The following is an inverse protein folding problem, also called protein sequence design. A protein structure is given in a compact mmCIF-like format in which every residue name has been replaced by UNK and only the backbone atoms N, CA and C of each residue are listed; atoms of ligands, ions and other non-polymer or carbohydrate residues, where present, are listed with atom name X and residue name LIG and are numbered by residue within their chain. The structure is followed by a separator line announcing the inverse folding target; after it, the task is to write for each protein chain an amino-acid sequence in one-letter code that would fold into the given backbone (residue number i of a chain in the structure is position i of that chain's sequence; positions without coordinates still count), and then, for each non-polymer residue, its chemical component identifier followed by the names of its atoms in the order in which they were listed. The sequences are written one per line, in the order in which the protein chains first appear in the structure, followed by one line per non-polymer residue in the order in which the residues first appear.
data_IF_912695325865
#
_entry.id   IF_912695325865
#
_cell.length_a   1.000
_cell.length_b   1.000
_cell.length_c   1.000
_cell.angle_alpha   90.00
_cell.angle_beta   90.00
_cell.angle_gamma   90.00
#
_symmetry.space_group_name_H-M   'P 1'
#
loop_
_entity.id
_entity.type
_entity.pdbx_description
1 polymer ?
#
# COMPACT_ATOMS: atom_id res chain seq x y z
N UNK A 1 -1.67 51.61 -32.58
CA UNK A 1 -0.97 51.29 -32.83
C UNK A 1 -0.55 49.63 -33.05
N UNK A 2 -1.48 49.48 -34.43
CA UNK A 2 -0.56 48.88 -35.32
C UNK A 2 0.77 48.45 -35.23
N UNK A 3 0.72 47.23 -36.52
CA UNK A 3 1.47 47.02 -37.57
C UNK A 3 0.31 45.44 -38.12
N UNK A 4 -0.66 45.40 -38.74
CA UNK A 4 -0.65 44.86 -39.88
C UNK A 4 -0.27 42.76 -40.32
N UNK A 5 -0.62 42.48 -40.71
CA UNK A 5 -1.34 42.28 -42.02
C UNK A 5 -0.72 41.32 -42.87
N UNK A 6 -1.50 40.24 -43.75
CA UNK A 6 -1.44 39.51 -45.13
C UNK A 6 0.00 38.33 -44.80
N UNK A 7 -0.51 36.78 -44.62
CA UNK A 7 -1.34 36.66 -45.86
C UNK A 7 -0.12 36.41 -47.48
N UNK A 8 0.61 35.58 -47.59
CA UNK A 8 1.20 35.60 -48.70
C UNK A 8 0.23 34.42 -49.99
N UNK A 9 -0.94 34.31 -50.25
CA UNK A 9 -1.18 33.48 -51.30
C UNK A 9 -0.42 34.30 -52.18
N UNK A 10 0.15 32.61 -53.47
CA UNK A 10 0.62 33.50 -55.18
C UNK A 10 1.54 32.09 -54.87
N UNK A 11 0.65 30.45 -55.56
CA UNK A 11 1.71 30.51 -56.94
C UNK A 11 0.09 30.18 -57.39
N UNK A 12 -0.39 31.02 -58.41
CA UNK A 12 -1.42 30.84 -58.95
C UNK A 12 -1.49 30.09 -60.39
N UNK A 13 -2.28 29.99 -61.14
CA UNK A 13 -2.41 29.60 -62.30
C UNK A 13 -2.03 28.04 -62.84
N UNK A 14 -3.37 27.12 -63.33
CA UNK A 14 -3.15 26.90 -64.66
C UNK A 14 -4.56 26.13 -64.82
N UNK A 15 -5.56 27.12 -65.04
CA UNK A 15 -6.23 26.19 -66.20
C UNK A 15 -7.21 25.39 -65.72
N UNK A 16 -8.88 25.73 -65.65
CA UNK A 16 -9.75 26.44 -66.50
C UNK A 16 -10.63 25.08 -66.96
N UNK A 17 -12.04 24.91 -66.05
CA UNK A 17 -13.24 24.48 -67.05
C UNK A 17 -13.11 23.05 -68.10
N UNK A 18 -13.73 22.33 -67.98
CA UNK A 18 -14.54 21.45 -68.54
C UNK A 18 -15.21 20.52 -67.76
N UNK A 19 -16.12 20.94 -68.51
CA UNK A 19 -17.91 20.50 -68.15
C UNK A 19 -18.13 18.42 -68.41
N UNK A 20 -18.86 18.27 -67.78
CA UNK A 20 -20.15 17.18 -68.37
C UNK A 20 -19.86 15.97 -69.01
N UNK A 21 -19.81 14.99 -68.45
CA UNK A 21 -21.19 13.47 -68.88
C UNK A 21 -21.01 12.26 -68.56
N UNK A 22 -22.15 11.87 -67.86
CA UNK A 22 -22.31 10.23 -67.95
C UNK A 22 -21.96 9.29 -68.92
N UNK A 23 -21.29 8.07 -68.67
CA UNK A 23 -21.41 6.91 -69.43
C UNK A 23 -21.14 5.76 -68.10
N UNK A 24 -21.54 5.15 -67.64
CA UNK A 24 -22.35 4.04 -67.97
C UNK A 24 -21.31 2.91 -67.67
N UNK A 25 -21.76 1.52 -67.01
CA UNK A 25 -21.13 0.56 -67.39
C UNK A 25 -21.02 -0.16 -66.21
N UNK A 26 -21.87 -0.97 -65.30
CA UNK A 26 -22.14 -1.91 -64.39
C UNK A 26 -21.13 -2.74 -63.49
N UNK A 27 -21.02 -3.01 -62.22
CA UNK A 27 -21.29 -3.68 -61.86
C UNK A 27 -22.09 -4.19 -60.78
N UNK A 28 -23.83 -4.74 -60.99
CA UNK A 28 -24.50 -5.31 -60.55
C UNK A 28 -24.14 -6.53 -59.64
N UNK A 29 -23.47 -6.96 -58.27
CA UNK A 29 -23.15 -8.47 -57.74
C UNK A 29 -24.99 -8.59 -58.08
N UNK A 30 -25.26 -9.14 -59.20
CA UNK A 30 -26.56 -9.93 -59.76
C UNK A 30 -25.84 -11.35 -58.79
N UNK A 31 -26.82 -11.83 -57.79
CA UNK A 31 -27.15 -13.06 -56.78
C UNK A 31 -26.90 -14.39 -57.06
N UNK A 32 -25.81 -14.59 -56.36
CA UNK A 32 -25.93 -16.38 -56.14
C UNK A 32 -26.55 -16.82 -54.77
N UNK A 33 -27.48 -17.49 -54.79
CA UNK A 33 -27.84 -18.09 -53.56
C UNK A 33 -26.76 -18.29 -52.55
N UNK A 34 -28.11 -17.66 -51.19
CA UNK A 34 -27.83 -18.17 -49.91
C UNK A 34 -28.71 -20.03 -50.47
N UNK A 35 -28.31 -20.84 -49.91
CA UNK A 35 -28.56 -21.38 -48.83
C UNK A 35 -27.15 -22.61 -48.45
N UNK A 36 -26.25 -22.17 -47.27
CA UNK A 36 -25.59 -22.85 -47.03
C UNK A 36 -24.63 -22.18 -45.89
N UNK A 37 -23.92 -21.23 -45.83
CA UNK A 37 -23.10 -20.49 -44.41
C UNK A 37 -24.13 -19.77 -43.80
N UNK A 38 -25.27 -19.53 -43.83
CA UNK A 38 -25.96 -18.40 -42.71
C UNK A 38 -26.62 -19.60 -41.61
N UNK A 39 -26.86 -20.57 -41.91
CA UNK A 39 -27.49 -21.60 -40.31
C UNK A 39 -25.85 -21.89 -39.54
N UNK A 40 -24.76 -22.49 -40.01
CA UNK A 40 -23.72 -22.56 -38.87
C UNK A 40 -22.82 -21.10 -38.27
N UNK A 41 -23.50 -19.71 -38.86
CA UNK A 41 -22.91 -18.72 -38.08
C UNK A 41 -23.88 -18.65 -37.47
N UNK A 42 -25.45 -18.54 -37.05
CA UNK A 42 -26.12 -18.18 -36.40
C UNK A 42 -26.47 -18.82 -34.98
N UNK A 43 -26.10 -20.34 -35.43
CA UNK A 43 -25.72 -21.14 -34.15
C UNK A 43 -24.23 -20.64 -32.93
N UNK A 44 -23.57 -20.24 -34.02
CA UNK A 44 -21.91 -19.79 -33.52
C UNK A 44 -22.08 -18.99 -32.94
N UNK A 45 -23.31 -17.45 -33.39
CA UNK A 45 -23.82 -16.84 -32.67
C UNK A 45 -24.41 -16.58 -31.31
N UNK A 46 -25.11 -17.64 -31.44
CA UNK A 46 -25.73 -18.14 -30.02
C UNK A 46 -25.10 -18.93 -28.71
N UNK A 47 -24.08 -19.56 -29.51
CA UNK A 47 -23.23 -20.12 -28.51
C UNK A 47 -22.09 -18.77 -27.82
N UNK A 48 -21.90 -17.67 -28.85
CA UNK A 48 -20.92 -16.97 -28.39
C UNK A 48 -21.85 -16.14 -26.92
N UNK A 49 -23.10 -15.71 -27.28
CA UNK A 49 -23.82 -14.94 -26.52
C UNK A 49 -23.65 -15.82 -25.43
N UNK A 50 -23.89 -17.16 -25.09
CA UNK A 50 -24.17 -17.95 -23.63
C UNK A 50 -22.80 -18.02 -23.29
N UNK A 51 -21.71 -17.79 -24.16
CA UNK A 51 -20.00 -18.30 -23.48
C UNK A 51 -20.28 -16.79 -22.61
N UNK A 52 -20.66 -15.30 -23.67
CA UNK A 52 -20.82 -13.96 -23.03
C UNK A 52 -21.27 -13.87 -21.38
N UNK A 53 -22.88 -14.35 -21.35
CA UNK A 53 -23.53 -14.36 -20.65
C UNK A 53 -23.07 -15.18 -19.38
N UNK A 54 -22.23 -16.11 -19.56
CA UNK A 54 -21.34 -16.97 -18.56
C UNK A 54 -20.48 -16.54 -18.09
N UNK A 55 -19.57 -15.54 -18.98
CA UNK A 55 -18.08 -14.78 -18.72
C UNK A 55 -18.80 -13.55 -17.46
N UNK A 56 -20.18 -13.10 -17.90
CA UNK A 56 -20.70 -12.17 -17.28
C UNK A 56 -21.20 -12.32 -15.72
N UNK A 57 -21.25 -13.33 -15.46
CA UNK A 57 -21.91 -14.29 -14.20
C UNK A 57 -20.77 -14.22 -13.46
N UNK A 58 -19.66 -15.47 -13.92
CA UNK A 58 -18.10 -15.26 -13.19
C UNK A 58 -17.46 -13.95 -12.61
N UNK A 59 -17.62 -12.89 -13.38
CA UNK A 59 -17.17 -11.33 -13.58
C UNK A 59 -18.65 -10.75 -11.84
N UNK A 60 -18.92 -11.06 -12.00
CA UNK A 60 -20.35 -10.60 -11.12
C UNK A 60 -19.81 -11.17 -9.67
N UNK A 61 -19.66 -12.26 -10.03
CA UNK A 61 -19.07 -12.75 -8.63
C UNK A 61 -17.81 -12.50 -8.31
N UNK A 62 -16.81 -12.11 -8.85
CA UNK A 62 -15.66 -11.70 -9.00
C UNK A 62 -15.64 -10.09 -8.53
N UNK A 63 -16.30 -9.10 -9.16
CA UNK A 63 -16.41 -8.30 -8.47
C UNK A 63 -17.09 -7.90 -7.18
N UNK A 64 -17.92 -9.01 -6.96
CA UNK A 64 -18.54 -9.06 -5.81
C UNK A 64 -17.66 -8.92 -4.44
N UNK A 65 -16.82 -10.60 -4.35
CA UNK A 65 -15.64 -10.92 -4.07
C UNK A 65 -14.33 -9.69 -3.85
N UNK A 66 -14.10 -9.22 -4.68
CA UNK A 66 -13.30 -7.53 -4.62
C UNK A 66 -13.34 -6.71 -3.67
N UNK A 67 -15.16 -6.74 -3.93
CA UNK A 67 -15.66 -5.66 -3.04
C UNK A 67 -15.83 -5.74 -1.56
N UNK A 68 -15.54 -7.69 -1.39
CA UNK A 68 -15.46 -7.62 -0.21
C UNK A 68 -14.21 -7.49 0.60
N UNK A 69 -13.44 -7.76 -0.50
CA UNK A 69 -11.72 -7.91 -0.20
C UNK A 69 -11.74 -6.35 0.46
N UNK A 70 -11.80 -5.01 -0.59
CA UNK A 70 -11.65 -4.04 -0.38
C UNK A 70 -12.34 -3.70 1.10
N UNK A 71 -13.52 -4.00 1.29
CA UNK A 71 -14.43 -3.84 3.00
C UNK A 71 -13.16 -4.36 3.98
N UNK A 72 -13.34 -5.10 3.63
CA UNK A 72 -12.05 -6.35 4.73
C UNK A 72 -11.11 -5.44 5.09
N UNK A 73 -10.43 -4.89 3.83
CA UNK A 73 -8.91 -4.31 4.23
C UNK A 73 -9.33 -2.96 4.79
N UNK A 74 -10.14 -2.21 4.40
CA UNK A 74 -10.58 -0.77 5.23
C UNK A 74 -10.70 -0.94 6.35
N UNK A 75 -11.51 -2.34 6.75
CA UNK A 75 -11.51 -2.34 8.48
C UNK A 75 -10.19 -3.14 9.09
N UNK A 76 -9.92 -3.81 8.67
CA UNK A 76 -8.34 -3.49 9.04
C UNK A 76 -7.39 -2.50 9.38
N UNK A 77 -7.34 -1.37 8.14
CA UNK A 77 -6.92 -0.16 8.32
C UNK A 77 -7.42 0.70 9.17
N UNK A 78 -9.07 0.45 9.66
CA UNK A 78 -9.18 1.28 11.02
C UNK A 78 -8.92 0.93 11.79
N UNK A 79 -8.60 -0.43 12.17
CA UNK A 79 -7.89 -1.61 13.11
C UNK A 79 -6.89 -1.18 13.77
N UNK A 80 -6.04 -0.88 12.53
CA UNK A 80 -4.29 -0.34 12.72
C UNK A 80 -4.30 0.82 13.19
N UNK A 81 -5.24 1.84 12.53
CA UNK A 81 -5.64 3.09 13.26
C UNK A 81 -5.47 3.05 15.22
N UNK A 82 -6.72 2.19 15.20
CA UNK A 82 -7.23 2.45 17.27
C UNK A 82 -6.06 1.44 17.83
N UNK A 83 -5.34 0.38 16.95
CA UNK A 83 -4.28 -0.09 17.84
C UNK A 83 -2.76 0.26 17.90
N UNK A 84 -3.13 1.55 17.62
CA UNK A 84 -1.35 2.45 17.61
C UNK A 84 -0.90 2.17 19.19
N UNK A 85 -0.16 1.19 19.26
CA UNK A 85 0.43 0.90 20.31
C UNK A 85 1.18 2.01 21.11
N UNK A 86 0.79 3.35 21.87
CA UNK A 86 1.20 4.21 22.11
C UNK A 86 3.04 4.29 22.59
N UNK A 87 3.23 2.83 23.13
CA UNK A 87 4.58 2.76 23.31
C UNK A 87 5.44 2.06 22.16
N UNK A 88 6.51 3.06 21.79
CA UNK A 88 7.05 1.73 20.46
C UNK A 88 8.65 2.02 21.23
N UNK A 89 9.56 1.65 20.18
CA UNK A 89 10.72 1.33 20.65
C UNK A 89 11.76 1.88 19.81
N UNK A 90 13.15 2.74 20.76
CA UNK A 90 13.99 3.48 19.87
C UNK A 90 15.62 3.17 20.09
N UNK A 91 16.67 3.28 18.99
CA UNK A 91 17.64 3.23 19.15
C UNK A 91 18.55 4.54 19.28
N UNK A 92 19.83 4.83 19.75
CA UNK A 92 20.57 5.69 19.14
C UNK A 92 21.60 5.78 17.88
N UNK A 93 20.95 6.85 17.33
CA UNK A 93 21.76 7.30 16.09
C UNK A 93 23.15 6.61 16.28
N UNK A 94 23.77 6.40 16.85
CA UNK A 94 24.72 5.39 16.94
C UNK A 94 24.69 4.30 17.17
N UNK A 95 23.31 3.80 17.01
CA UNK A 95 23.39 2.09 17.14
C UNK A 95 22.63 1.12 17.90
N UNK A 96 22.30 0.08 18.26
CA UNK A 96 22.63 -0.67 19.41
C UNK A 96 22.83 -0.48 20.83
N UNK A 97 22.27 -0.69 21.91
CA UNK A 97 22.74 -0.47 23.24
C UNK A 97 23.59 0.50 23.78
N UNK A 98 23.29 1.88 22.70
CA UNK A 98 24.41 2.85 22.73
C UNK A 98 24.04 4.01 23.88
N UNK A 99 22.27 3.96 24.41
CA UNK A 99 21.84 5.22 25.28
C UNK A 99 22.67 4.70 26.82
N UNK A 100 22.85 5.94 27.46
CA UNK A 100 22.77 5.49 28.78
C UNK A 100 21.27 5.94 29.54
N UNK A 101 20.64 5.93 30.48
CA UNK A 101 19.62 6.56 31.12
C UNK A 101 18.58 7.94 30.64
N UNK A 102 19.90 8.82 30.74
CA UNK A 102 19.77 9.87 30.95
C UNK A 102 19.27 10.78 28.88
N UNK A 103 20.69 9.96 28.17
CA UNK A 103 20.26 9.67 26.51
C UNK A 103 18.78 9.37 26.27
N UNK A 104 18.66 8.39 26.74
CA UNK A 104 17.33 7.52 26.58
C UNK A 104 16.09 8.50 26.57
N UNK A 105 16.27 9.06 27.76
CA UNK A 105 15.20 9.71 27.98
C UNK A 105 15.19 11.04 27.04
N UNK A 106 16.48 11.51 26.42
CA UNK A 106 16.28 12.63 25.34
C UNK A 106 15.84 11.92 24.18
N UNK A 107 16.33 10.92 23.27
CA UNK A 107 15.97 9.99 22.49
C UNK A 107 14.39 10.21 22.29
N UNK A 108 13.44 10.03 23.44
CA UNK A 108 12.13 10.26 23.66
C UNK A 108 11.83 11.20 23.11
N UNK A 109 12.06 12.58 23.69
CA UNK A 109 11.93 13.72 23.65
C UNK A 109 11.88 14.24 22.35
N UNK A 110 13.02 14.08 21.12
CA UNK A 110 13.53 14.07 20.04
C UNK A 110 12.68 14.10 18.97
N UNK A 111 12.27 12.42 19.66
CA UNK A 111 11.35 12.08 18.76
C UNK A 111 9.44 12.23 19.30
N UNK A 112 9.19 13.34 19.86
CA UNK A 112 7.90 13.96 20.01
C UNK A 112 7.57 13.26 20.83
N UNK A 113 8.42 11.89 21.81
CA UNK A 113 8.08 11.49 23.17
C UNK A 113 8.19 11.19 24.40
N UNK A 114 7.56 10.92 25.34
CA UNK A 114 8.34 10.53 26.49
C UNK A 114 8.82 9.26 26.99
N UNK A 115 9.85 8.99 27.66
CA UNK A 115 10.20 7.72 28.43
C UNK A 115 8.96 6.79 28.79
N UNK A 116 8.89 5.62 28.69
CA UNK A 116 7.40 4.99 28.57
C UNK A 116 7.96 4.71 30.22
N UNK A 117 6.60 4.70 31.10
CA UNK A 117 6.63 3.83 32.24
C UNK A 117 6.22 2.31 32.22
N UNK A 118 6.78 1.67 33.36
CA UNK A 118 6.72 0.03 33.09
C UNK A 118 5.30 -0.08 33.14
N UNK A 119 4.39 0.45 33.52
CA UNK A 119 2.96 0.14 33.17
C UNK A 119 2.17 0.47 31.68
N UNK A 120 2.67 1.73 31.11
CA UNK A 120 2.27 1.89 30.00
C UNK A 120 3.25 0.42 29.29
N UNK A 121 4.59 0.46 29.11
CA UNK A 121 4.97 -0.71 28.39
C UNK A 121 4.56 -2.20 29.18
N UNK A 122 4.00 -2.57 30.07
CA UNK A 122 3.40 -3.50 30.06
C UNK A 122 2.17 -3.84 29.21
N UNK A 123 1.27 -2.50 29.52
CA UNK A 123 0.11 -2.79 28.84
C UNK A 123 -0.26 -3.06 27.02
N UNK A 124 1.44 -2.43 26.60
CA UNK A 124 1.80 -2.22 25.52
C UNK A 124 1.85 -3.77 24.92
N UNK A 125 2.70 -4.31 25.79
CA UNK A 125 3.24 -5.52 25.94
C UNK A 125 1.67 -6.67 25.55
N UNK A 126 1.42 -6.58 26.28
CA UNK A 126 -0.17 -7.26 26.27
C UNK A 126 -0.93 -6.75 24.99
N UNK A 127 -1.38 -5.54 24.75
CA UNK A 127 -1.69 -5.24 23.25
C UNK A 127 -0.75 -5.83 22.00
N UNK A 128 0.28 -6.00 22.16
CA UNK A 128 1.39 -6.90 21.18
C UNK A 128 2.71 -6.56 21.07
N UNK A 129 3.29 -5.71 21.50
CA UNK A 129 4.56 -5.10 21.50
C UNK A 129 5.28 -6.33 21.53
N UNK A 130 6.18 -6.31 21.11
CA UNK A 130 7.28 -7.54 20.78
C UNK A 130 8.62 -7.66 20.64
N UNK A 131 9.60 -6.76 21.41
CA UNK A 131 10.90 -6.26 20.35
C UNK A 131 11.60 -6.98 21.32
N UNK A 132 12.87 -7.53 20.58
CA UNK A 132 14.55 -8.88 21.16
C UNK A 132 15.55 -7.41 21.35
N UNK A 133 14.51 -6.67 22.38
CA UNK A 133 16.17 -5.96 22.83
C UNK A 133 15.69 -5.31 24.07
N UNK A 134 16.73 -5.08 25.09
CA UNK A 134 16.71 -4.23 26.16
C UNK A 134 16.75 -3.02 25.92
N UNK A 135 15.57 -2.44 26.89
CA UNK A 135 15.57 -0.88 26.61
C UNK A 135 15.27 -0.24 28.23
N UNK A 136 15.71 1.22 28.44
CA UNK A 136 14.96 1.68 29.33
C UNK A 136 13.52 2.04 29.21
N UNK A 137 13.48 1.87 30.69
CA UNK A 137 11.66 2.18 30.49
C UNK A 137 12.39 3.78 32.17
N UNK A 138 10.73 4.29 32.33
CA UNK A 138 10.96 5.72 33.38
C UNK A 138 11.51 5.05 34.84
N UNK A 139 11.51 3.99 35.02
CA UNK A 139 12.08 3.27 36.54
C UNK A 139 13.63 3.49 36.40
N UNK A 140 14.33 3.84 35.61
CA UNK A 140 15.67 3.35 35.82
C UNK A 140 16.14 1.98 35.46
N UNK A 141 15.32 1.24 35.03
CA UNK A 141 15.46 -0.55 34.85
C UNK A 141 15.41 -0.65 33.35
N UNK A 142 15.74 -1.83 32.58
CA UNK A 142 15.47 -2.17 31.26
C UNK A 142 14.71 -3.32 30.94
N UNK A 143 13.97 -3.22 30.19
CA UNK A 143 12.77 -4.09 29.93
C UNK A 143 12.92 -5.24 28.79
N UNK A 144 13.13 -6.00 28.38
CA UNK A 144 12.79 -7.08 27.44
C UNK A 144 11.24 -7.73 26.98
N UNK A 145 10.44 -6.93 25.99
CA UNK A 145 9.26 -7.68 25.82
C UNK A 145 9.32 -8.76 24.98
N UNK A 146 9.26 -9.94 24.92
CA UNK A 146 8.75 -11.06 24.43
C UNK A 146 7.68 -11.64 24.05
N UNK A 147 7.13 -11.08 22.81
CA UNK A 147 5.42 -11.58 22.12
C UNK A 147 6.11 -12.84 21.95
N UNK A 148 6.63 -13.72 21.14
CA UNK A 148 7.06 -14.87 20.80
C UNK A 148 8.24 -15.40 20.94
N UNK A 149 8.49 -16.81 21.00
CA UNK A 149 9.55 -17.28 21.26
C UNK A 149 10.30 -17.59 19.56
N UNK A 150 11.70 -17.13 19.91
CA UNK A 150 12.74 -16.70 18.62
C UNK A 150 13.91 -16.96 19.38
N UNK A 151 14.72 -17.58 18.56
CA UNK A 151 16.04 -18.02 18.67
C UNK A 151 16.62 -16.80 18.56
N UNK A 152 17.59 -16.96 20.22
CA UNK A 152 18.51 -15.22 20.85
C UNK A 152 17.44 -14.43 21.97
N UNK A 153 16.18 -14.33 21.52
CA UNK A 153 15.44 -13.60 21.73
C UNK A 153 14.84 -14.55 23.48
N UNK A 154 15.02 -15.16 24.01
CA UNK A 154 14.44 -16.05 25.24
C UNK A 154 13.35 -16.86 24.55
N UNK A 155 12.87 -18.06 25.03
CA UNK A 155 12.19 -18.84 24.97
C UNK A 155 10.59 -18.92 25.28
N UNK A 156 9.80 -17.94 25.66
CA UNK A 156 8.84 -17.98 26.28
C UNK A 156 8.54 -16.58 25.87
N UNK A 157 6.43 -16.05 26.02
CA UNK A 157 6.24 -14.95 25.93
C UNK A 157 6.60 -14.76 28.01
N UNK A 158 7.36 -13.36 27.29
CA UNK A 158 7.79 -12.93 29.06
C UNK A 158 8.07 -11.38 28.53
N UNK A 159 7.81 -10.66 29.94
CA UNK A 159 8.50 -9.19 30.00
C UNK A 159 9.25 -9.02 30.84
N UNK A 160 10.50 -9.31 30.58
CA UNK A 160 11.73 -9.33 31.66
C UNK A 160 12.00 -8.03 32.11
N UNK A 161 12.15 -7.38 33.39
CA UNK A 161 12.96 -6.87 33.47
C UNK A 161 14.38 -6.79 34.65
N UNK A 162 15.11 -6.30 33.91
CA UNK A 162 16.48 -6.94 34.44
C UNK A 162 17.29 -5.45 34.84
N UNK A 163 17.64 -5.92 36.46
CA UNK A 163 18.92 -5.25 36.81
C UNK A 163 20.24 -5.91 36.75
N UNK A 164 20.43 -5.82 35.10
CA UNK A 164 22.22 -6.67 34.74
C UNK A 164 23.02 -5.48 35.46
N UNK A 165 24.23 -6.19 35.80
CA UNK A 165 25.15 -5.43 36.62
C UNK A 165 26.17 -4.60 35.49
N UNK A 166 25.93 -4.86 34.40
CA UNK A 166 26.54 -4.62 33.06
C UNK A 166 25.39 -3.33 32.78
N UNK A 167 23.91 -3.26 32.48
CA UNK A 167 23.55 -2.65 32.64
C UNK A 167 22.36 -1.73 33.31
N UNK A 168 23.33 -0.81 34.28
CA UNK A 168 22.75 -0.55 35.50
C UNK A 168 22.90 1.60 35.65
N UNK A 169 22.20 2.59 35.59
CA UNK A 169 21.89 3.65 35.34
C UNK A 169 22.69 4.52 36.00
N UNK A 170 23.32 3.79 37.17
CA UNK A 170 24.38 4.34 38.13
C UNK A 170 25.63 4.13 37.62
N UNK A 171 26.13 3.19 36.70
CA UNK A 171 27.23 2.83 36.46
C UNK A 171 27.41 2.91 34.86
N UNK A 172 26.61 3.69 34.40
CA UNK A 172 26.76 3.93 33.04
C UNK A 172 26.72 3.07 32.39
N UNK A 173 25.86 2.13 32.09
CA UNK A 173 25.06 1.00 31.30
C UNK A 173 24.48 1.86 30.46
N UNK A 174 24.56 0.85 29.48
CA UNK A 174 23.72 1.52 28.02
C UNK A 174 22.71 -0.06 27.22
N UNK A 175 21.67 0.91 26.60
CA UNK A 175 20.76 -0.04 25.99
C UNK A 175 19.97 0.63 25.18
N UNK A 176 18.97 -0.21 24.88
CA UNK A 176 17.84 0.87 23.89
C UNK A 176 16.58 1.97 24.26
N UNK A 177 15.57 2.37 24.07
CA UNK A 177 14.85 2.46 24.97
C UNK A 177 13.32 2.52 24.46
N UNK A 178 12.55 2.79 25.40
CA UNK A 178 10.85 2.32 25.35
C UNK A 178 9.90 3.65 25.46
N UNK A 179 9.76 4.53 24.35
CA UNK A 179 9.30 5.56 24.11
C UNK A 179 7.70 5.61 24.12
N UNK A 180 7.00 6.24 24.76
CA UNK A 180 5.62 6.65 24.92
C UNK A 180 5.16 7.73 23.99
N UNK A 181 4.58 7.70 23.17
CA UNK A 181 4.02 8.86 22.36
C UNK A 181 2.87 9.56 23.02
N UNK A 182 2.44 10.85 22.73
CA UNK A 182 1.93 11.78 23.81
C UNK A 182 0.49 12.05 22.81
#
# INVERSE_FOLDING_TARGET
MLWKFSFCTIITAFLTSATFFFTGGANQITGVAGIAGIVKIQELKDIKQSIDDLKGLTQKEIQNLQHQMQTLKSMMDQIARRQHIPVFHAESSEGHYKLSFNQAKQECIERGAKIATPAQLRAAWEDGLGVCAFGWASDGKVYLPIRYSRPGCGYSRALTSGYMDWINQNTGGKADVYCFKL
#
